data_IF_540218607132
#
_entry.id   IF_540218607132
#
_cell.length_a   1.000
_cell.length_b   1.000
_cell.length_c   1.000
_cell.angle_alpha   90.00
_cell.angle_beta   90.00
_cell.angle_gamma   90.00
#
_symmetry.space_group_name_H-M   'P 1'
#
loop_
_entity.id
_entity.type
_entity.pdbx_description
1 polymer ?
#
# COMPACT_ATOMS: atom_id res chain seq x y z
N UNK A 1 4.82 -3.52 -25.11
CA UNK A 1 4.44 -3.43 -24.33
C UNK A 1 5.07 -2.89 -22.98
N UNK A 2 4.75 -1.73 -22.61
CA UNK A 2 5.98 -1.13 -22.24
C UNK A 2 6.12 -1.62 -20.74
N UNK A 3 6.52 -2.56 -20.27
CA UNK A 3 6.40 -3.32 -18.78
C UNK A 3 7.93 -2.54 -18.43
N UNK A 4 7.83 -1.04 -17.88
CA UNK A 4 8.17 -0.53 -16.40
C UNK A 4 8.01 -1.45 -15.49
N UNK A 5 9.05 -2.39 -15.15
CA UNK A 5 8.35 -2.72 -13.45
C UNK A 5 8.24 -1.99 -12.95
N UNK A 6 6.59 -2.18 -12.26
CA UNK A 6 6.64 -1.49 -11.13
C UNK A 6 7.23 -1.04 -9.73
N UNK A 7 6.95 0.14 -9.36
CA UNK A 7 7.68 0.25 -7.91
C UNK A 7 7.29 -0.91 -6.77
N UNK A 8 8.14 -0.99 -5.97
CA UNK A 8 7.38 -1.29 -5.06
C UNK A 8 6.10 -0.72 -4.14
N UNK A 9 6.22 1.46 -4.10
CA UNK A 9 5.29 1.66 -4.48
C UNK A 9 3.99 1.55 -5.29
N UNK A 10 4.16 1.90 -6.23
CA UNK A 10 3.12 1.47 -7.68
C UNK A 10 2.62 0.23 -6.89
N UNK A 11 2.85 -1.06 -6.94
CA UNK A 11 2.36 -2.35 -6.07
C UNK A 11 1.65 -1.75 -4.68
N UNK A 12 1.96 -1.08 -3.85
CA UNK A 12 1.14 -0.70 -2.82
C UNK A 12 -0.11 -0.17 -3.07
N UNK A 13 0.18 1.23 -4.23
CA UNK A 13 -1.33 1.63 -4.31
C UNK A 13 -2.22 0.84 -5.06
N UNK A 14 -1.83 0.10 -5.62
CA UNK A 14 -2.36 -0.80 -6.88
C UNK A 14 -3.09 -1.83 -5.57
N UNK A 15 -2.20 -2.70 -4.35
CA UNK A 15 -2.72 -3.25 -3.64
C UNK A 15 -4.42 -2.67 -2.76
N UNK A 16 -3.80 -1.15 -2.25
CA UNK A 16 -5.18 -0.45 -1.72
C UNK A 16 -5.87 0.03 -2.89
N UNK A 17 -5.86 0.36 -3.88
CA UNK A 17 -6.97 0.16 -4.70
C UNK A 17 -7.77 -0.76 -4.52
N UNK A 18 -7.46 -1.92 -5.12
CA UNK A 18 -7.73 -3.45 -5.97
C UNK A 18 -8.76 -4.02 -4.47
N UNK A 19 -8.26 -3.56 -2.87
CA UNK A 19 -9.08 -3.92 -1.83
C UNK A 19 -10.04 -2.56 -1.68
N UNK A 20 -10.31 -1.68 -2.66
CA UNK A 20 -11.32 -0.30 -2.55
C UNK A 20 -11.30 0.52 -1.12
N UNK A 21 -9.56 0.17 -0.48
CA UNK A 21 -9.53 0.95 0.54
C UNK A 21 -8.83 2.26 0.49
N UNK A 22 -9.10 3.47 1.32
CA UNK A 22 -8.60 4.89 1.39
C UNK A 22 -7.09 4.73 1.86
N UNK A 23 -6.58 5.28 1.74
CA UNK A 23 -5.21 5.58 2.04
C UNK A 23 -5.12 5.16 3.64
N UNK A 24 -5.66 6.64 4.44
CA UNK A 24 -5.59 6.23 6.22
C UNK A 24 -6.56 4.88 6.32
N UNK A 25 -7.26 4.31 5.62
CA UNK A 25 -8.17 2.76 6.04
C UNK A 25 -7.25 1.71 5.56
N UNK A 26 -6.00 1.61 4.68
CA UNK A 26 -4.98 0.67 4.38
C UNK A 26 -4.06 1.11 5.21
N UNK A 27 -3.90 2.10 6.01
CA UNK A 27 -2.17 2.46 6.75
C UNK A 27 -3.45 1.98 8.30
N UNK A 28 -4.00 1.22 8.87
CA UNK A 28 -5.15 1.04 9.91
C UNK A 28 -5.05 -0.20 10.06
N UNK A 29 -5.28 -1.02 8.58
CA UNK A 29 -5.14 -2.11 8.72
C UNK A 29 -3.88 -3.30 8.44
N UNK A 30 -2.99 -2.37 7.66
CA UNK A 30 -1.45 -2.39 7.93
C UNK A 30 -0.43 -2.20 9.02
N UNK A 31 -0.98 -1.48 10.12
CA UNK A 31 -0.32 -0.90 11.45
C UNK A 31 -0.61 -2.18 12.20
N UNK A 32 -2.10 -2.97 12.06
CA UNK A 32 -3.00 -3.40 12.84
C UNK A 32 -1.74 -5.11 12.94
N UNK A 33 -0.71 -5.22 12.16
CA UNK A 33 0.32 -6.30 12.55
C UNK A 33 1.53 -6.09 13.25
N UNK A 34 1.60 -4.39 13.03
CA UNK A 34 2.77 -3.85 13.67
C UNK A 34 2.78 -3.40 15.10
N UNK A 35 1.25 -2.69 15.48
CA UNK A 35 1.17 -2.07 16.85
C UNK A 35 1.27 -1.03 17.32
N UNK A 36 2.24 -0.92 18.52
CA UNK A 36 3.08 0.43 18.64
C UNK A 36 3.90 0.99 16.99
N UNK A 37 4.63 0.16 16.74
CA UNK A 37 6.08 0.42 15.97
C UNK A 37 5.17 0.50 14.63
N UNK A 38 3.53 0.74 14.48
CA UNK A 38 3.45 1.26 13.04
C UNK A 38 3.65 2.15 12.12
N UNK A 39 3.35 2.39 11.02
CA UNK A 39 4.00 3.18 10.08
C UNK A 39 2.82 4.84 10.33
N UNK A 40 3.68 5.97 10.79
CA UNK A 40 2.72 6.91 10.84
C UNK A 40 2.53 7.16 9.66
N UNK A 41 1.18 8.15 9.92
CA UNK A 41 0.79 8.66 8.21
C UNK A 41 1.57 9.77 7.35
N UNK A 42 1.90 10.34 8.13
CA UNK A 42 3.28 11.08 7.31
C UNK A 42 4.38 10.67 6.78
N UNK A 43 4.70 9.35 7.34
CA UNK A 43 5.57 8.31 6.68
C UNK A 43 5.02 7.69 5.51
N UNK A 44 3.91 7.04 5.58
CA UNK A 44 2.72 6.51 4.79
C UNK A 44 2.33 7.33 3.77
N UNK A 45 2.19 8.19 3.66
CA UNK A 45 1.56 9.35 2.18
C UNK A 45 2.86 9.47 1.59
N UNK A 46 4.53 9.33 2.20
CA UNK A 46 5.28 9.56 1.58
C UNK A 46 5.59 8.23 0.59
N UNK A 47 5.04 7.25 1.06
CA UNK A 47 5.24 6.04 -0.18
C UNK A 47 4.35 5.97 -1.32
N UNK A 48 2.98 7.10 -1.24
CA UNK A 48 2.34 7.50 -2.22
C UNK A 48 2.60 8.85 -3.43
N UNK A 49 3.67 9.16 -3.11
CA UNK A 49 4.20 10.83 -3.31
C UNK A 49 5.17 9.89 -4.89
N UNK A 50 5.16 10.77 -5.99
CA UNK A 50 5.61 10.58 -7.06
C UNK A 50 7.64 10.30 -6.86
N UNK A 51 8.21 9.88 -7.23
CA UNK A 51 9.79 9.63 -7.34
C UNK A 51 10.87 10.70 -7.30
N UNK A 52 10.04 11.94 -8.14
CA UNK A 52 10.06 13.24 -8.23
C UNK A 52 9.92 14.31 -7.13
N UNK A 53 9.43 13.75 -5.86
CA UNK A 53 9.10 14.76 -4.79
C UNK A 53 10.00 14.30 -3.92
N UNK A 54 10.71 15.42 -3.40
CA UNK A 54 11.93 15.52 -2.17
C UNK A 54 10.62 14.97 -0.74
N UNK A 55 9.56 14.27 -0.77
CA UNK A 55 8.56 13.55 0.06
C UNK A 55 8.98 12.54 -0.15
N UNK A 56 9.57 11.78 -1.18
CA UNK A 56 9.00 10.31 -1.71
C UNK A 56 10.06 9.53 -0.62
N UNK A 57 9.24 8.85 0.05
CA UNK A 57 10.09 7.42 0.29
C UNK A 57 9.88 6.16 -0.75
N UNK A 58 11.00 5.45 -0.51
CA UNK A 58 11.06 3.74 -1.44
C UNK A 58 10.35 2.99 -0.17
N UNK A 59 9.08 2.54 -0.90
CA UNK A 59 8.96 1.37 0.25
C UNK A 59 9.31 0.05 0.08
N UNK A 60 9.56 -0.81 1.33
CA UNK A 60 10.65 -1.15 1.71
C UNK A 60 10.29 -2.98 0.52
N UNK A 61 10.94 -3.92 -0.01
CA UNK A 61 10.38 -4.98 -0.33
C UNK A 61 9.61 -6.17 0.34
N UNK A 62 10.11 -5.85 1.78
CA UNK A 62 9.85 -6.55 2.67
C UNK A 62 8.54 -6.17 3.73
N UNK A 63 8.33 -4.76 3.71
CA UNK A 63 7.13 -4.05 3.99
C UNK A 63 6.05 -4.90 2.90
N UNK A 64 6.28 -4.69 1.89
CA UNK A 64 5.13 -5.12 0.66
C UNK A 64 4.22 -6.33 0.75
N UNK A 65 5.56 -7.32 0.69
CA UNK A 65 4.75 -8.41 1.50
C UNK A 65 4.09 -9.08 2.45
N UNK A 66 4.56 -7.89 3.71
CA UNK A 66 3.51 -7.73 4.70
C UNK A 66 2.47 -6.91 4.32
N UNK A 67 2.20 -6.24 3.14
CA UNK A 67 1.22 -5.15 2.54
C UNK A 67 0.05 -6.68 1.55
N UNK A 68 0.83 -7.16 0.89
CA UNK A 68 0.30 -8.22 -0.10
C UNK A 68 -0.73 -9.44 0.95
N UNK A 69 -0.07 -9.63 1.94
CA UNK A 69 -0.65 -10.53 2.84
C UNK A 69 -2.27 -10.16 3.30
N UNK A 70 -1.88 -8.69 3.88
CA UNK A 70 -3.08 -7.93 4.41
C UNK A 70 -3.96 -7.70 3.56
N UNK A 71 -3.81 -6.78 2.49
CA UNK A 71 -4.54 -6.52 1.04
C UNK A 71 -4.77 -7.58 0.35
N UNK A 72 -4.18 -8.73 -0.19
CA UNK A 72 -4.19 -9.59 -0.82
C UNK A 72 -5.46 -10.30 -1.03
N UNK A 73 -5.65 -10.42 0.41
CA UNK A 73 -7.54 -11.15 0.57
C UNK A 73 -8.54 -10.41 0.63
N UNK A 74 -8.20 -8.80 0.32
CA UNK A 74 -9.30 -8.38 0.05
C UNK A 74 -9.41 -7.61 -1.34
N UNK A 75 -8.37 -8.45 -2.31
CA UNK A 75 -8.61 -7.78 -3.56
C UNK A 75 -9.64 -8.51 -4.49
N UNK A 76 -10.29 -9.65 -3.89
CA UNK A 76 -11.59 -10.63 -4.25
C UNK A 76 -12.52 -10.02 -3.74
N UNK A 77 -12.50 -9.15 -2.59
CA UNK A 77 -14.19 -8.90 -1.77
C UNK A 77 -15.00 -7.56 -2.80
N UNK A 78 -14.09 -7.46 -3.86
CA UNK A 78 -15.03 -6.39 -4.61
C UNK A 78 -15.69 -7.22 -5.70
N UNK A 79 -15.80 -8.47 -5.81
CA UNK A 79 -17.36 -9.38 -6.69
C UNK A 79 -18.84 -9.17 -5.58
N UNK A 80 -19.05 -8.13 -5.75
CA UNK A 80 -20.39 -8.08 -4.68
C UNK A 80 -20.64 -7.20 -4.26
N UNK A 81 -21.06 -5.76 -4.23
CA UNK A 81 -22.59 -5.29 -4.31
C UNK A 81 -22.52 -4.61 -5.78
N UNK A 82 -24.35 -5.35 -5.83
CA UNK A 82 -24.31 -4.66 -7.04
C UNK A 82 -25.76 -3.67 -7.15
#
# INVERSE_FOLDING_TARGET
>A
MNTKEKTTNERLAELVKGAGLSQPAALTLFNRGFGIRGIKESTWKGYFCKPDSTRYRGFDPNLLEHAEKVFGPLQHDTTGQK
#
